data_IF_429097395998
#
_entry.id   IF_429097395998
#
_cell.length_a   1.000
_cell.length_b   1.000
_cell.length_c   1.000
_cell.angle_alpha   90.00
_cell.angle_beta   90.00
_cell.angle_gamma   90.00
#
_symmetry.space_group_name_H-M   'P 1'
#
loop_
_entity.id
_entity.type
_entity.pdbx_description
1 polymer ?
#
# COMPACT_ATOMS: atom_id res chain seq x y z
N UNK A 1 -15.40 10.83 -9.83
CA UNK A 1 -14.38 10.55 -10.08
C UNK A 1 -13.24 11.55 -8.53
N UNK A 2 -13.22 12.41 -8.48
CA UNK A 2 -12.73 12.80 -7.36
C UNK A 2 -12.39 11.90 -6.46
N UNK A 3 -13.62 11.79 -5.78
CA UNK A 3 -13.50 10.97 -4.74
C UNK A 3 -12.56 9.38 -4.53
N UNK A 4 -12.88 9.11 -6.11
CA UNK A 4 -11.61 7.76 -6.14
C UNK A 4 -10.22 8.15 -6.01
N UNK A 5 -9.77 9.55 -7.03
CA UNK A 5 -8.38 10.24 -6.38
C UNK A 5 -8.16 10.85 -5.17
N UNK A 6 -9.01 11.27 -4.11
CA UNK A 6 -9.07 11.65 -2.84
C UNK A 6 -8.93 10.23 -1.97
N UNK A 7 -9.62 9.22 -2.06
CA UNK A 7 -9.53 7.92 -1.45
C UNK A 7 -7.52 7.37 -1.64
N UNK A 8 -7.42 7.17 -2.66
CA UNK A 8 -6.29 6.61 -3.30
C UNK A 8 -5.06 7.26 -2.20
N UNK A 9 -5.23 8.59 -2.41
CA UNK A 9 -4.03 9.64 -2.40
C UNK A 9 -3.94 9.69 -0.97
N UNK A 10 -5.29 9.72 -0.26
CA UNK A 10 -5.62 9.69 1.48
C UNK A 10 -4.79 7.98 1.90
N UNK A 11 -4.91 7.32 1.12
CA UNK A 11 -4.36 6.04 1.23
C UNK A 11 -2.86 5.90 1.02
N UNK A 12 -2.67 5.91 0.39
CA UNK A 12 -1.07 6.43 -0.27
C UNK A 12 -0.06 6.84 0.54
N UNK A 13 -0.75 8.50 0.88
CA UNK A 13 0.21 9.35 1.72
C UNK A 13 0.13 8.63 3.17
N UNK A 14 -0.77 8.46 3.75
CA UNK A 14 -0.63 7.64 5.14
C UNK A 14 0.24 6.14 5.06
N UNK A 15 0.19 4.99 4.06
CA UNK A 15 1.20 4.36 3.93
C UNK A 15 2.34 4.54 3.89
N UNK A 16 2.44 5.59 2.59
CA UNK A 16 3.76 5.91 2.72
C UNK A 16 4.31 6.74 3.56
N UNK A 17 3.93 7.89 4.47
CA UNK A 17 4.34 8.10 5.24
C UNK A 17 4.39 7.23 6.74
N UNK A 18 3.74 6.10 6.60
CA UNK A 18 3.85 4.86 7.95
C UNK A 18 5.31 4.50 7.48
N UNK A 19 5.32 3.76 6.10
CA UNK A 19 6.52 2.54 5.67
C UNK A 19 7.72 3.82 5.42
N UNK A 20 7.85 5.15 5.24
CA UNK A 20 9.45 5.85 5.69
C UNK A 20 9.26 6.19 6.97
N UNK A 21 8.60 6.49 7.65
CA UNK A 21 8.46 7.13 9.24
C UNK A 21 8.47 6.12 10.28
N UNK A 22 7.53 5.38 10.43
CA UNK A 22 7.27 4.17 11.64
C UNK A 22 5.87 5.34 12.42
N UNK A 23 5.40 6.43 11.52
CA UNK A 23 4.78 6.83 12.98
C UNK A 23 3.52 7.42 11.55
N UNK A 24 2.49 8.06 12.25
CA UNK A 24 1.30 7.96 11.82
C UNK A 24 0.67 9.65 11.92
N UNK A 25 0.32 10.49 10.48
CA UNK A 25 0.41 11.40 10.95
C UNK A 25 -1.76 11.77 11.03
N UNK A 26 -2.26 13.04 11.74
CA UNK A 26 -3.85 13.01 12.27
C UNK A 26 -4.19 13.16 10.86
N UNK A 27 -3.92 14.15 10.04
CA UNK A 27 -4.64 14.62 8.84
C UNK A 27 -4.93 13.79 8.03
N UNK A 28 -4.16 12.62 7.47
CA UNK A 28 -4.52 11.39 6.51
C UNK A 28 -5.37 10.26 7.20
N UNK A 29 -5.99 10.63 8.96
CA UNK A 29 -7.13 9.87 9.08
C UNK A 29 -8.24 9.99 8.75
N UNK A 30 -8.38 11.93 8.30
CA UNK A 30 -9.36 12.62 8.17
C UNK A 30 -10.42 12.40 7.30
N UNK A 31 -9.84 12.16 5.94
CA UNK A 31 -10.07 11.51 4.62
C UNK A 31 -10.55 10.41 4.92
N UNK A 32 -9.82 9.02 4.92
CA UNK A 32 -9.90 7.96 5.01
C UNK A 32 -11.39 8.30 5.99
N UNK A 33 -11.36 8.83 7.33
CA UNK A 33 -12.57 8.67 8.41
C UNK A 33 -14.14 8.98 7.58
N UNK A 34 -13.91 10.22 6.72
CA UNK A 34 -15.21 10.30 5.84
C UNK A 34 -15.41 9.30 5.16
N UNK A 35 -14.93 8.40 4.23
CA UNK A 35 -15.04 7.40 3.55
C UNK A 35 -15.80 6.34 4.42
N UNK A 36 -15.38 6.48 5.62
CA UNK A 36 -15.55 5.14 6.78
C UNK A 36 -16.76 5.18 7.46
N UNK A 37 -16.86 6.67 7.69
CA UNK A 37 -17.95 6.97 8.23
C UNK A 37 -19.17 6.91 7.52
N UNK A 38 -19.39 6.72 5.92
CA UNK A 38 -20.47 6.75 4.90
C UNK A 38 -20.49 4.77 4.81
N UNK A 39 -19.28 3.93 4.84
CA UNK A 39 -19.49 3.05 4.56
C UNK A 39 -20.20 2.34 6.19
N UNK A 40 -20.06 2.84 7.00
CA UNK A 40 -20.11 2.23 8.47
C UNK A 40 -21.62 2.87 8.70
N UNK A 41 -22.66 3.35 7.96
CA UNK A 41 -24.17 3.60 8.19
C UNK A 41 -24.73 3.31 7.05
N UNK A 42 -24.03 1.87 6.56
CA UNK A 42 -24.65 1.10 5.63
C UNK A 42 -23.86 -0.24 5.93
N UNK A 43 -23.36 -0.43 6.52
CA UNK A 43 -22.78 -1.96 7.31
C UNK A 43 -23.93 -2.40 8.07
N UNK A 44 -23.75 -3.80 7.68
CA UNK A 44 -24.68 -4.67 8.97
C UNK A 44 -24.49 -6.07 8.86
N UNK A 45 -24.91 -6.84 10.05
CA UNK A 45 -24.21 -8.32 10.00
C UNK A 45 -25.12 -9.37 8.95
N UNK A 46 -24.50 -9.71 8.55
CA UNK A 46 -25.04 -11.19 7.30
C UNK A 46 -24.92 -12.42 8.24
N UNK A 47 -25.84 -13.38 8.14
CA UNK A 47 -25.42 -14.87 8.20
C UNK A 47 -24.73 -15.35 6.91
N UNK A 48 -23.44 -15.99 6.76
CA UNK A 48 -23.29 -16.60 5.51
C UNK A 48 -23.05 -18.74 6.22
N UNK A 49 -22.70 -18.90 5.09
CA UNK A 49 -22.06 -20.36 5.64
C UNK A 49 -21.05 -20.77 6.18
N UNK A 50 -20.30 -19.78 6.52
CA UNK A 50 -18.69 -19.76 7.69
C UNK A 50 -19.64 -18.68 8.53
N UNK A 51 -20.92 -18.59 8.60
CA UNK A 51 -20.81 -17.89 9.98
C UNK A 51 -21.45 -16.05 10.12
N UNK A 52 -21.45 -15.62 10.90
CA UNK A 52 -21.74 -14.20 11.11
C UNK A 52 -20.27 -13.15 10.08
N UNK A 53 -21.04 -12.38 9.58
CA UNK A 53 -19.90 -11.63 8.53
C UNK A 53 -20.58 -10.21 8.55
N UNK A 54 -19.74 -9.02 8.62
CA UNK A 54 -19.98 -7.37 8.16
C UNK A 54 -20.68 -7.54 6.83
N UNK A 55 -21.67 -6.85 6.05
CA UNK A 55 -22.07 -6.60 5.21
C UNK A 55 -22.43 -5.43 4.89
N UNK A 56 -22.98 -5.42 3.80
CA UNK A 56 -23.76 -3.50 3.21
C UNK A 56 -24.74 -4.20 3.14
N UNK A 57 -25.91 -3.25 3.71
CA UNK A 57 -27.20 -3.03 3.30
C UNK A 57 -27.48 -2.82 1.38
N UNK A 58 -27.23 -1.14 1.19
CA UNK A 58 -27.13 -0.43 -0.34
C UNK A 58 -28.26 -0.87 -1.06
N UNK A 59 -28.73 -1.19 -1.92
CA UNK A 59 -27.57 -2.19 -2.58
C UNK A 59 -26.70 -1.83 -3.83
N UNK A 60 -26.99 -0.94 -4.36
CA UNK A 60 -26.41 -0.45 -5.75
C UNK A 60 -25.04 -0.67 -5.65
N UNK A 61 -24.44 -0.96 -7.09
CA UNK A 61 -23.04 -1.16 -7.33
C UNK A 61 -22.32 -0.11 -7.97
N UNK A 62 -22.32 0.98 -8.13
CA UNK A 62 -21.00 1.92 -8.91
C UNK A 62 -20.29 2.88 -7.73
N UNK A 63 -21.10 2.82 -6.72
CA UNK A 63 -20.14 3.58 -5.74
C UNK A 63 -19.74 2.90 -4.72
N UNK A 64 -20.04 1.50 -4.08
CA UNK A 64 -19.13 1.25 -3.39
C UNK A 64 -18.29 0.73 -3.46
N UNK A 65 -16.72 0.32 -5.02
CA UNK A 65 -15.44 0.21 -4.93
C UNK A 65 -14.99 0.94 -3.65
N UNK A 66 -15.19 2.22 -3.88
CA UNK A 66 -14.40 2.88 -2.46
C UNK A 66 -14.41 2.52 -1.24
N UNK A 67 -15.73 2.28 -0.83
CA UNK A 67 -16.29 1.34 0.30
C UNK A 67 -15.61 0.11 0.50
N UNK A 68 -15.30 -0.38 -0.24
CA UNK A 68 -14.55 -2.58 -0.17
C UNK A 68 -13.22 -1.12 0.41
N UNK A 69 -12.64 -0.85 -0.74
CA UNK A 69 -11.42 -0.20 -0.24
C UNK A 69 -10.86 0.79 0.82
N UNK A 70 -12.09 1.84 1.12
CA UNK A 70 -11.68 2.13 2.31
C UNK A 70 -11.68 1.08 3.73
N UNK A 71 -12.64 0.22 3.51
CA UNK A 71 -12.70 -1.21 4.49
C UNK A 71 -11.45 -1.96 4.78
N UNK A 72 -11.03 -2.06 3.42
CA UNK A 72 -9.61 -2.85 3.05
C UNK A 72 -8.54 -2.02 4.13
N UNK A 73 -8.47 -1.10 3.64
CA UNK A 73 -7.39 0.33 4.26
C UNK A 73 -7.38 0.20 5.80
N UNK A 74 -8.98 0.44 5.88
CA UNK A 74 -8.79 0.02 7.52
C UNK A 74 -8.21 -1.71 8.31
N UNK A 75 -8.81 -2.28 7.67
CA UNK A 75 -8.32 -3.64 8.42
C UNK A 75 -7.05 -4.05 7.98
N UNK A 76 -6.42 -3.12 7.21
CA UNK A 76 -4.74 -3.51 7.26
C UNK A 76 -4.22 -2.08 7.96
N UNK A 77 -4.77 -1.21 8.23
CA UNK A 77 -4.40 0.33 9.29
C UNK A 77 -4.60 -0.53 10.68
N UNK A 78 -5.54 -0.99 11.18
CA UNK A 78 -5.76 -2.26 12.25
C UNK A 78 -5.46 -3.43 12.38
N UNK A 79 -4.13 -4.12 12.04
CA UNK A 79 -3.88 -5.38 11.47
C UNK A 79 -2.17 -5.36 12.35
N UNK A 80 -2.00 -6.29 12.55
CA UNK A 80 0.01 -6.40 13.00
C UNK A 80 0.45 -5.89 11.77
N UNK A 81 -0.11 -6.51 10.12
CA UNK A 81 0.39 -6.42 8.94
C UNK A 81 0.90 -4.99 8.66
N UNK A 82 -0.03 -4.37 9.57
CA UNK A 82 0.28 -2.83 9.53
C UNK A 82 2.26 -2.60 9.07
N UNK A 83 3.04 -3.21 10.04
CA UNK A 83 4.38 -3.37 10.49
C UNK A 83 4.75 -4.09 8.87
N UNK A 84 4.44 -4.67 8.05
CA UNK A 84 4.65 -5.13 6.82
C UNK A 84 4.49 -4.40 5.33
N UNK A 85 3.70 -3.18 6.10
CA UNK A 85 3.52 -2.48 4.33
C UNK A 85 5.54 -1.60 4.38
N UNK A 86 5.85 -1.35 3.25
CA UNK A 86 6.68 -0.74 2.47
C UNK A 86 6.73 -0.32 1.18
N UNK A 87 7.42 1.05 1.43
CA UNK A 87 7.36 1.64 -0.38
C UNK A 87 8.63 0.76 -0.99
N UNK A 88 8.86 0.46 -1.95
CA UNK A 88 9.44 0.72 -2.93
C UNK A 88 11.03 0.92 -3.82
N UNK A 89 12.09 0.70 -3.00
CA UNK A 89 13.19 1.69 -2.87
C UNK A 89 13.55 1.94 -4.51
N UNK A 90 12.55 1.25 -5.51
CA UNK A 90 13.34 1.49 -7.00
C UNK A 90 11.93 2.31 -7.72
N UNK A 91 11.03 1.99 -7.41
CA UNK A 91 9.77 3.10 -7.82
C UNK A 91 8.82 3.52 -6.69
N UNK A 92 8.92 3.58 -5.65
CA UNK A 92 8.20 4.51 -4.70
C UNK A 92 6.51 3.86 -4.71
N UNK A 93 6.35 2.49 -5.33
CA UNK A 93 4.98 1.91 -4.86
C UNK A 93 5.01 1.02 -3.96
N UNK A 94 3.61 1.61 -2.98
CA UNK A 94 3.80 0.53 -1.72
C UNK A 94 3.25 -1.16 -2.16
N UNK A 95 3.80 -1.93 -1.34
CA UNK A 95 3.68 -3.05 -1.03
C UNK A 95 3.48 -4.37 0.31
N UNK A 96 2.94 -5.05 0.28
CA UNK A 96 3.11 -5.86 1.54
C UNK A 96 3.76 -6.54 1.21
N UNK A 97 4.74 -6.65 2.43
CA UNK A 97 5.86 -7.66 2.85
C UNK A 97 5.36 -9.36 3.06
N UNK A 98 4.69 -9.59 2.41
CA UNK A 98 4.76 -11.40 3.06
C UNK A 98 5.99 -12.50 2.63
N UNK A 99 7.51 -11.80 2.67
CA UNK A 99 8.56 -12.92 2.83
C UNK A 99 8.45 -13.29 3.99
N UNK A 100 9.41 -14.39 4.41
CA UNK A 100 9.54 -15.20 5.43
C UNK A 100 9.95 -14.21 6.75
N UNK A 101 11.04 -13.32 6.27
CA UNK A 101 11.96 -12.59 6.78
C UNK A 101 11.58 -10.66 7.26
N UNK A 102 10.76 -10.74 6.17
CA UNK A 102 10.48 -9.18 6.27
C UNK A 102 11.35 -8.40 5.88
N UNK A 103 11.84 -9.12 4.82
CA UNK A 103 13.38 -8.89 4.02
C UNK A 103 13.03 -7.63 3.18
N UNK A 104 11.98 -7.60 2.11
CA UNK A 104 12.05 -7.33 1.13
C UNK A 104 11.95 -5.88 0.71
N UNK A 105 12.41 -5.38 -0.07
CA UNK A 105 13.02 -3.63 -0.74
C UNK A 105 12.17 -3.56 -1.69
N UNK A 106 11.50 -4.87 -2.58
CA UNK A 106 11.06 -4.33 -3.90
C UNK A 106 9.52 -4.78 -4.18
N UNK A 107 8.89 -3.58 -4.52
CA UNK A 107 7.72 -4.43 -5.17
C UNK A 107 6.90 -5.63 -5.75
N UNK A 108 8.49 -6.02 -6.52
CA UNK A 108 8.90 -6.94 -7.42
C UNK A 108 9.89 -7.03 -7.87
N UNK A 109 10.25 -8.22 -7.76
CA UNK A 109 11.70 -8.76 -7.91
C UNK A 109 11.68 -8.69 -9.16
N UNK A 110 11.18 -9.58 -10.39
CA UNK A 110 11.53 -9.29 -11.34
C UNK A 110 11.79 -7.96 -12.52
N UNK A 111 10.72 -7.21 -12.22
CA UNK A 111 11.00 -6.23 -12.06
C UNK A 111 11.82 -4.85 -11.57
N UNK A 112 11.43 -4.62 -10.17
CA UNK A 112 11.88 -3.56 -9.81
C UNK A 112 13.74 -4.23 -9.05
N UNK A 113 13.37 -5.42 -8.72
CA UNK A 113 14.84 -6.21 -8.22
C UNK A 113 15.82 -6.35 -8.97
N UNK A 114 15.55 -6.73 -10.47
CA UNK A 114 16.15 -6.66 -11.73
C UNK A 114 16.66 -5.28 -12.08
N UNK A 115 15.96 -4.41 -12.34
CA UNK A 115 16.50 -3.18 -12.98
C UNK A 115 17.45 -2.41 -11.94
N UNK A 116 17.48 -2.67 -10.55
CA UNK A 116 18.04 -1.83 -9.83
C UNK A 116 19.35 -3.18 -9.15
N UNK A 117 19.12 -3.88 -9.68
CA UNK A 117 20.81 -5.20 -9.69
C UNK A 117 21.28 -4.68 -10.82
N UNK A 118 20.71 -4.50 -12.28
CA UNK A 118 21.76 -4.28 -13.64
C UNK A 118 21.79 -2.46 -13.42
N UNK A 119 21.11 -1.59 -12.60
CA UNK A 119 21.77 -0.38 -12.52
C UNK A 119 23.47 -0.50 -12.22
N UNK A 120 23.35 -1.80 -10.91
CA UNK A 120 24.51 -1.66 -9.86
C UNK A 120 25.35 -2.83 -10.62
N UNK A 121 25.13 -3.05 -11.51
CA UNK A 121 26.30 -3.75 -12.31
C UNK A 121 26.80 -2.97 -13.18
N UNK A 122 26.13 -1.89 -14.32
CA UNK A 122 26.71 -1.07 -15.25
C UNK A 122 27.18 0.02 -14.26
N UNK A 123 27.34 1.00 -13.36
CA UNK A 123 27.83 1.75 -12.06
C UNK A 123 29.40 0.88 -12.08
N UNK A 124 29.16 -0.36 -11.23
CA UNK A 124 30.76 -1.25 -10.86
C UNK A 124 31.65 -1.31 -12.38
N UNK A 125 31.09 -1.45 -13.38
CA UNK A 125 31.73 -2.34 -15.10
C UNK A 125 32.08 -0.63 -15.40
N UNK A 126 31.45 0.85 -15.33
CA UNK A 126 32.00 1.93 -15.21
C UNK A 126 32.91 2.20 -14.91
N UNK A 127 33.04 1.97 -13.56
CA UNK A 127 33.71 2.65 -12.28
C UNK A 127 35.04 1.61 -12.96
N UNK A 128 35.62 0.66 -12.97
CA UNK A 128 36.27 -0.30 -13.33
C UNK A 128 37.04 -0.04 -14.63
N UNK A 129 36.15 0.54 -15.96
CA UNK A 129 36.38 0.26 -17.04
C UNK A 129 37.26 2.29 -16.91
N UNK A 130 36.42 3.40 -16.36
CA UNK A 130 37.58 4.61 -16.26
C UNK A 130 38.56 4.62 -15.07
N UNK A 131 38.91 3.30 -14.15
CA UNK A 131 39.90 3.17 -13.34
C UNK A 131 41.27 2.77 -13.97
N UNK A 132 40.97 1.86 -15.57
CA UNK A 132 41.71 1.51 -16.42
C UNK A 132 42.41 2.12 -17.57
N UNK A 133 41.71 3.91 -17.67
CA UNK A 133 41.98 4.49 -18.34
C UNK A 133 42.69 5.41 -17.04
N UNK A 134 43.54 5.70 -16.29
CA UNK A 134 43.63 6.29 -15.35
C UNK A 134 45.17 5.90 -15.48
N UNK A 135 45.69 4.98 -15.90
CA UNK A 135 46.80 3.82 -15.55
C UNK A 135 47.78 3.68 -17.09
#
# INVERSE_FOLDING_TARGET
>A
MDEVRALREAIYDFFDYHAKNGKIHPAHLETLNGFLHEVYMYTCIKMTENGLQRGIFKKTYMEKPLWIIALSAESLLLSDRLSRVKACDNCGWLFLDTSKNGARRWCNMSTCGSQTKAKAWYHRKKELESGKSNL
#
